data_IF_638063368699
#
_entry.id   IF_638063368699
#
_cell.length_a   1.000
_cell.length_b   1.000
_cell.length_c   1.000
_cell.angle_alpha   90.00
_cell.angle_beta   90.00
_cell.angle_gamma   90.00
#
_symmetry.space_group_name_H-M   'P 1'
#
loop_
_entity.id
_entity.type
_entity.pdbx_description
1 polymer ?
#
# COMPACT_ATOMS: atom_id res chain seq x y z
N UNK A 1 68.06 9.32 29.88
CA UNK A 1 67.34 8.42 29.16
C UNK A 1 66.26 7.84 29.23
N UNK A 2 65.27 8.50 28.11
CA UNK A 2 63.90 8.20 28.35
C UNK A 2 63.64 6.40 27.83
N UNK A 3 63.31 5.60 28.77
CA UNK A 3 63.01 4.32 28.04
C UNK A 3 61.50 4.27 27.14
N UNK A 4 61.89 4.00 25.80
CA UNK A 4 60.37 3.75 24.70
C UNK A 4 60.62 2.46 25.59
N UNK A 5 59.11 2.74 26.51
CA UNK A 5 57.93 1.92 26.44
C UNK A 5 57.58 0.83 25.11
N UNK A 6 58.23 -0.45 25.21
CA UNK A 6 57.94 -1.06 23.82
C UNK A 6 56.51 -0.82 23.74
N UNK A 7 55.66 -0.18 22.90
CA UNK A 7 54.17 -0.72 22.73
C UNK A 7 53.73 -2.32 23.16
N UNK A 8 53.10 -2.38 23.99
CA UNK A 8 52.43 -3.36 24.52
C UNK A 8 51.89 -4.25 23.24
N UNK A 9 52.53 -5.50 22.75
CA UNK A 9 51.33 -5.44 21.22
C UNK A 9 50.07 -6.01 22.02
N UNK A 10 49.17 -5.69 21.42
CA UNK A 10 47.50 -5.81 21.93
C UNK A 10 47.40 -7.05 20.99
N UNK A 11 46.88 -7.43 22.09
CA UNK A 11 46.16 -9.23 21.36
C UNK A 11 44.40 -8.71 20.74
N UNK A 12 44.04 -9.28 19.47
CA UNK A 12 42.94 -9.12 18.86
C UNK A 12 41.92 -10.10 20.10
N UNK A 13 40.86 -8.94 20.20
CA UNK A 13 39.86 -8.92 21.20
C UNK A 13 38.67 -9.47 20.60
N UNK A 14 38.27 -9.96 19.18
CA UNK A 14 37.53 -10.96 18.83
C UNK A 14 36.82 -12.36 20.43
N UNK A 15 35.43 -12.35 20.68
CA UNK A 15 35.24 -13.18 21.79
C UNK A 15 35.29 -14.69 20.73
N UNK A 16 36.19 -15.99 21.19
CA UNK A 16 35.76 -17.05 20.34
C UNK A 16 34.36 -17.68 20.38
N UNK A 17 33.84 -18.24 19.66
CA UNK A 17 33.25 -19.11 19.52
C UNK A 17 32.83 -19.83 20.56
N UNK A 18 32.53 -21.28 20.82
CA UNK A 18 32.40 -22.07 21.65
C UNK A 18 33.30 -23.20 21.40
N UNK A 19 33.65 -23.19 20.31
CA UNK A 19 34.71 -24.24 19.19
C UNK A 19 35.61 -23.55 18.72
N UNK A 20 35.90 -22.59 19.24
CA UNK A 20 37.20 -21.51 18.61
C UNK A 20 38.01 -21.16 19.53
N UNK A 21 39.39 -21.15 18.66
CA UNK A 21 40.31 -20.82 19.60
C UNK A 21 40.86 -18.90 19.90
N UNK A 22 41.30 -18.35 21.03
CA UNK A 22 41.57 -17.29 20.83
C UNK A 22 42.71 -16.35 19.61
N UNK A 23 41.82 -15.70 19.19
CA UNK A 23 43.11 -15.34 17.80
C UNK A 23 44.23 -14.73 18.72
N UNK A 24 45.66 -15.49 17.76
CA UNK A 24 46.82 -14.96 18.12
C UNK A 24 47.33 -13.53 17.52
N UNK A 25 46.48 -13.29 16.68
CA UNK A 25 47.33 -12.12 15.94
C UNK A 25 46.97 -11.05 16.45
N UNK A 26 48.41 -10.10 16.10
CA UNK A 26 48.13 -8.56 16.23
C UNK A 26 46.81 -7.80 16.34
N UNK A 27 46.32 -6.63 17.46
CA UNK A 27 45.35 -5.93 16.95
C UNK A 27 46.07 -4.14 16.74
N UNK A 28 44.98 -3.84 15.92
CA UNK A 28 45.22 -2.22 14.98
C UNK A 28 43.81 -1.53 16.19
N UNK A 29 43.98 -0.66 15.87
CA UNK A 29 43.25 0.61 16.44
C UNK A 29 42.95 0.45 18.06
N UNK A 30 41.59 1.34 18.33
CA UNK A 30 41.35 2.28 19.61
C UNK A 30 40.56 0.99 19.62
N UNK A 31 39.38 0.75 20.15
CA UNK A 31 38.55 -0.17 19.93
C UNK A 31 36.91 -0.34 18.98
N UNK A 32 36.37 -1.14 19.23
CA UNK A 32 37.23 -2.88 19.09
C UNK A 32 39.09 -3.19 18.70
N UNK A 33 39.58 -3.79 19.04
CA UNK A 33 40.88 -4.04 18.97
C UNK A 33 40.75 -5.27 18.00
N UNK A 34 40.88 -5.18 16.71
CA UNK A 34 41.26 -6.45 15.92
C UNK A 34 42.05 -6.72 15.18
N UNK A 35 42.31 -8.12 14.31
CA UNK A 35 43.61 -8.33 13.65
C UNK A 35 42.67 -7.43 12.25
N UNK A 36 43.29 -7.66 11.34
CA UNK A 36 42.76 -7.42 9.63
C UNK A 36 41.58 -8.20 9.53
N UNK A 37 41.78 -9.32 9.71
CA UNK A 37 40.43 -10.65 9.48
C UNK A 37 39.54 -10.25 10.17
N UNK A 38 39.52 -10.25 11.49
CA UNK A 38 38.15 -10.19 12.34
C UNK A 38 37.76 -8.49 12.06
N UNK A 39 38.60 -7.95 11.45
CA UNK A 39 37.86 -6.55 11.37
C UNK A 39 37.12 -6.32 9.78
N UNK A 40 37.43 -7.16 9.28
CA UNK A 40 36.69 -7.50 7.79
C UNK A 40 35.32 -7.83 8.23
N UNK A 41 35.19 -9.01 8.80
CA UNK A 41 34.40 -9.82 9.56
C UNK A 41 33.60 -9.16 10.12
N UNK A 42 34.18 -7.60 11.31
CA UNK A 42 33.25 -6.64 11.93
C UNK A 42 32.57 -6.00 10.96
N UNK A 43 33.37 -5.68 9.87
CA UNK A 43 32.89 -4.58 8.57
C UNK A 43 31.59 -5.26 7.93
N UNK A 44 31.69 -6.71 7.59
CA UNK A 44 30.58 -7.28 7.14
C UNK A 44 29.72 -7.42 7.79
N UNK A 45 29.54 -8.32 9.28
CA UNK A 45 28.28 -8.32 10.11
C UNK A 45 27.64 -6.73 10.19
N UNK A 46 28.28 -5.73 9.97
CA UNK A 46 27.97 -4.47 10.53
C UNK A 46 26.97 -4.06 9.43
N UNK A 47 27.72 -4.30 7.95
CA UNK A 47 27.30 -3.93 7.40
C UNK A 47 25.62 -4.62 6.83
N UNK A 48 25.89 -5.57 6.92
CA UNK A 48 24.57 -6.58 7.00
C UNK A 48 23.57 -6.27 7.93
N UNK A 49 23.22 -6.26 9.52
CA UNK A 49 22.66 -5.54 10.37
C UNK A 49 22.05 -3.97 9.93
N UNK A 50 22.75 -3.48 9.35
CA UNK A 50 22.43 -1.99 9.00
C UNK A 50 21.46 -2.15 7.75
N UNK A 51 22.27 -2.94 6.62
CA UNK A 51 20.88 -3.33 5.67
C UNK A 51 19.49 -3.70 5.87
N UNK A 52 19.41 -4.59 7.02
CA UNK A 52 18.38 -4.83 7.95
C UNK A 52 17.71 -4.04 8.36
N UNK A 53 18.43 -3.25 9.26
CA UNK A 53 17.59 -2.12 10.00
C UNK A 53 16.66 -0.90 8.61
N UNK A 54 17.10 -0.83 7.41
CA UNK A 54 17.07 0.06 7.01
C UNK A 54 16.01 -0.74 6.11
N UNK A 55 15.79 -1.72 5.43
CA UNK A 55 14.46 -2.67 5.24
C UNK A 55 13.68 -2.72 6.49
N UNK A 56 13.97 -2.94 7.60
CA UNK A 56 12.68 -2.85 8.90
C UNK A 56 11.93 -1.53 8.87
N UNK A 57 13.02 -0.67 8.85
CA UNK A 57 12.43 0.74 8.76
C UNK A 57 11.34 0.79 7.71
N UNK A 58 11.58 0.40 6.22
CA UNK A 58 10.55 0.00 5.41
C UNK A 58 9.92 -0.31 5.48
N UNK A 59 9.71 -1.40 5.63
CA UNK A 59 8.65 -2.30 5.88
C UNK A 59 7.64 -1.92 7.05
N UNK A 60 8.11 -1.27 8.35
CA UNK A 60 7.64 -0.29 9.11
C UNK A 60 7.35 0.63 9.43
N UNK A 61 7.36 1.40 8.58
CA UNK A 61 6.38 2.60 7.58
C UNK A 61 5.22 1.93 6.97
N UNK A 62 5.52 1.24 5.90
CA UNK A 62 4.52 0.51 5.21
C UNK A 62 2.86 -0.10 5.82
N UNK A 63 3.61 -0.80 6.81
CA UNK A 63 2.56 -1.30 7.75
C UNK A 63 1.75 -0.26 8.44
N UNK A 64 2.59 1.09 9.24
CA UNK A 64 1.64 2.28 9.61
C UNK A 64 1.13 3.03 8.54
N UNK A 65 2.14 2.78 7.42
CA UNK A 65 1.06 3.73 6.72
C UNK A 65 -0.48 3.37 5.96
N UNK A 66 -0.99 1.73 6.75
CA UNK A 66 -2.05 1.37 6.07
C UNK A 66 -3.08 1.90 7.12
N UNK A 67 -3.84 2.24 6.45
CA UNK A 67 -5.07 2.96 7.15
C UNK A 67 -6.55 1.76 8.05
N UNK A 68 -5.91 1.62 8.94
CA UNK A 68 -6.69 0.64 9.53
C UNK A 68 -7.96 0.37 10.33
N UNK A 69 -8.21 1.83 10.60
CA UNK A 69 -9.56 2.73 10.82
C UNK A 69 -10.42 2.17 10.11
N UNK A 70 -10.38 2.23 8.90
CA UNK A 70 -11.57 2.60 7.94
C UNK A 70 -11.42 0.82 7.33
N UNK A 71 -12.23 0.67 8.63
CA UNK A 71 -12.60 -1.20 8.01
C UNK A 71 -14.01 -1.46 6.61
N UNK A 72 -14.28 -0.51 6.17
CA UNK A 72 -15.13 -0.62 5.44
C UNK A 72 -14.59 -0.50 3.89
N UNK A 73 -12.85 -0.48 3.67
CA UNK A 73 -12.33 -0.13 2.39
C UNK A 73 -11.97 -2.02 2.90
N UNK A 74 -11.88 -2.29 3.26
CA UNK A 74 -10.82 -3.41 3.39
C UNK A 74 -11.70 -4.99 2.83
N UNK A 75 -10.55 -5.36 1.38
CA UNK A 75 -11.32 -6.03 0.74
C UNK A 75 -10.01 -7.66 1.08
N UNK A 76 -10.68 -8.56 0.97
CA UNK A 76 -9.93 -10.08 1.63
C UNK A 76 -8.25 -9.90 0.82
N UNK A 77 -8.02 -9.34 -0.36
CA UNK A 77 -7.28 -9.07 -0.67
C UNK A 77 -6.14 -8.51 -0.46
N UNK A 78 -7.32 -6.81 -0.01
CA UNK A 78 -5.89 -5.60 0.83
C UNK A 78 -5.14 -6.77 2.46
N UNK A 79 -6.16 -7.26 3.06
CA UNK A 79 -5.71 -7.85 3.91
C UNK A 79 -4.70 -8.55 4.05
N UNK A 80 -4.98 -9.87 2.98
CA UNK A 80 -3.88 -10.75 2.87
C UNK A 80 -2.43 -9.54 2.51
N UNK A 81 -2.54 -8.90 1.96
CA UNK A 81 -1.58 -8.07 1.39
C UNK A 81 -0.51 -7.53 3.09
N UNK A 82 -1.14 -6.74 3.05
CA UNK A 82 -1.13 -6.15 4.81
C UNK A 82 -0.71 -7.64 5.58
N UNK A 83 -1.05 -8.55 5.37
CA UNK A 83 -0.48 -9.73 6.55
C UNK A 83 0.92 -9.82 6.03
N UNK A 84 1.16 -10.01 4.98
CA UNK A 84 2.33 -10.49 3.98
C UNK A 84 3.77 -9.29 4.38
N UNK A 85 3.09 -7.96 4.13
CA UNK A 85 3.76 -7.12 5.02
C UNK A 85 4.36 -6.93 6.34
N UNK A 86 3.36 -7.38 6.98
CA UNK A 86 3.29 -7.00 8.40
C UNK A 86 4.44 -8.22 8.86
N UNK A 87 4.29 -9.76 8.49
CA UNK A 87 5.06 -11.32 8.64
C UNK A 87 6.73 -10.80 7.75
N UNK A 88 6.88 -10.16 6.82
CA UNK A 88 8.34 -9.78 6.02
C UNK A 88 8.77 -8.91 7.30
N UNK A 89 7.97 -7.89 7.64
CA UNK A 89 8.20 -6.56 8.70
C UNK A 89 8.91 -7.59 10.02
N UNK A 90 8.05 -8.41 10.84
CA UNK A 90 8.18 -9.31 11.70
C UNK A 90 9.99 -10.20 11.91
N UNK A 91 9.99 -11.11 10.51
CA UNK A 91 11.12 -11.58 9.89
C UNK A 91 12.12 -11.12 9.66
N UNK A 92 12.48 -9.71 9.30
CA UNK A 92 13.06 -9.05 9.20
C UNK A 92 13.48 -8.21 10.36
N UNK A 93 12.99 -7.82 11.34
CA UNK A 93 12.80 -7.16 12.99
C UNK A 93 13.86 -8.96 13.54
N UNK A 94 13.65 -9.76 13.74
CA UNK A 94 14.07 -10.98 14.37
C UNK A 94 15.33 -10.82 13.59
N UNK A 95 15.93 -11.11 12.10
CA UNK A 95 16.50 -11.29 11.81
C UNK A 95 17.91 -10.14 11.87
N UNK A 96 17.21 -8.76 12.26
CA UNK A 96 18.24 -7.46 12.41
C UNK A 96 18.60 -7.99 13.79
N UNK A 97 17.58 -8.11 14.79
CA UNK A 97 17.60 -8.70 16.32
C UNK A 97 18.85 -9.08 16.52
N UNK A 98 18.61 -10.17 16.21
CA UNK A 98 20.00 -11.75 15.46
C UNK A 98 21.05 -11.20 15.19
N UNK A 99 21.35 -10.67 14.03
CA UNK A 99 22.50 -10.02 13.50
C UNK A 99 22.97 -9.39 14.39
N UNK A 100 22.21 -8.16 15.08
CA UNK A 100 23.08 -7.25 15.85
C UNK A 100 23.42 -8.03 17.23
N UNK A 101 23.07 -9.30 17.90
CA UNK A 101 23.08 -9.51 19.44
C UNK A 101 24.47 -10.23 18.52
N UNK A 102 24.50 -11.06 17.72
CA UNK A 102 25.37 -11.73 17.06
C UNK A 102 26.89 -11.48 16.98
N UNK A 103 27.20 -10.09 16.48
CA UNK A 103 27.86 -8.95 15.79
C UNK A 103 28.19 -8.35 17.45
N UNK A 104 27.55 -8.44 18.19
CA UNK A 104 27.76 -8.12 19.84
C UNK A 104 28.63 -8.50 20.38
N UNK A 105 28.20 -10.07 20.34
CA UNK A 105 28.59 -11.15 20.77
C UNK A 105 30.33 -11.34 20.65
N UNK A 106 30.43 -10.98 19.52
CA UNK A 106 31.53 -11.21 18.70
C UNK A 106 32.59 -10.78 19.11
N UNK A 107 32.50 -9.44 18.96
CA UNK A 107 33.35 -8.39 19.04
C UNK A 107 33.37 -7.44 20.41
N UNK A 108 32.29 -7.52 21.27
CA UNK A 108 32.42 -6.52 22.55
C UNK A 108 32.09 -7.72 24.04
N UNK A 109 33.29 -7.86 24.58
CA UNK A 109 33.04 -8.92 25.87
C UNK A 109 33.30 -8.24 26.64
N UNK A 110 33.07 -7.01 27.27
CA UNK A 110 32.88 -6.37 28.48
C UNK A 110 31.89 -5.62 28.23
N UNK A 111 30.71 -5.19 29.08
CA UNK A 111 29.70 -4.32 29.49
C UNK A 111 30.48 -3.32 29.84
N UNK A 112 30.78 -2.38 28.49
CA UNK A 112 30.98 -1.32 28.58
C UNK A 112 29.75 -0.19 28.68
N UNK A 113 29.88 1.00 28.45
CA UNK A 113 28.76 1.89 28.15
C UNK A 113 27.60 1.73 26.51
N UNK A 114 28.57 1.28 25.51
CA UNK A 114 28.02 0.94 24.74
C UNK A 114 27.39 -0.58 24.82
N UNK A 115 27.72 -1.09 25.99
CA UNK A 115 26.70 -2.18 25.83
C UNK A 115 25.03 -2.05 26.16
N UNK A 116 25.22 -1.00 27.06
CA UNK A 116 23.85 -0.53 27.34
C UNK A 116 23.16 0.05 26.17
N UNK A 117 23.65 0.96 25.31
CA UNK A 117 23.42 1.48 24.33
C UNK A 117 22.53 0.58 23.43
N UNK A 118 23.63 -0.69 23.02
CA UNK A 118 22.72 -1.35 22.20
C UNK A 118 21.84 -2.65 23.06
N UNK A 119 21.90 -2.44 24.06
CA UNK A 119 20.49 -3.41 25.11
C UNK A 119 19.48 -2.04 24.51
N UNK A 120 19.18 -0.75 24.42
CA UNK A 120 18.12 -0.05 24.06
C UNK A 120 17.93 0.02 23.07
N UNK A 121 18.86 0.13 21.68
CA UNK A 121 18.21 -0.45 20.98
C UNK A 121 17.53 -1.75 20.34
N UNK A 122 17.84 -2.65 20.58
CA UNK A 122 17.68 -4.30 20.46
C UNK A 122 16.03 -3.82 21.75
N UNK A 123 15.94 -3.38 22.66
CA UNK A 123 14.64 -2.97 23.66
C UNK A 123 13.46 -2.37 22.50
N UNK A 124 14.00 -1.46 21.72
CA UNK A 124 13.28 -0.99 20.93
C UNK A 124 13.02 -1.12 19.63
N UNK A 125 13.91 -2.18 18.85
CA UNK A 125 13.45 -3.39 17.89
C UNK A 125 11.98 -4.36 18.76
N UNK A 126 12.73 -4.79 19.67
CA UNK A 126 11.93 -5.69 20.39
C UNK A 126 10.15 -4.73 20.33
N UNK A 127 10.30 -3.75 20.95
CA UNK A 127 8.58 -3.06 21.21
C UNK A 127 8.30 -2.78 19.77
N UNK A 128 9.16 -2.21 18.92
CA UNK A 128 8.17 -2.67 17.13
C UNK A 128 7.69 -3.50 16.96
N UNK A 129 8.32 -4.46 16.91
CA UNK A 129 8.14 -6.18 17.06
C UNK A 129 6.34 -6.40 17.90
N UNK A 130 6.93 -6.38 18.80
CA UNK A 130 5.10 -6.29 19.29
C UNK A 130 4.30 -5.39 18.68
N UNK A 131 4.52 -4.29 18.46
CA UNK A 131 3.54 -3.49 17.95
C UNK A 131 3.25 -4.04 16.14
N UNK A 132 4.37 -4.24 15.57
CA UNK A 132 3.71 -5.00 14.42
C UNK A 132 3.04 -6.46 14.46
N UNK A 133 3.51 -7.18 15.50
CA UNK A 133 2.86 -8.30 15.58
C UNK A 133 1.38 -8.12 16.34
N UNK A 134 0.95 -7.30 17.43
CA UNK A 134 -0.68 -6.86 17.79
C UNK A 134 -1.42 -6.34 16.26
N UNK A 135 -0.28 -5.14 15.22
CA UNK A 135 -1.58 -5.48 13.49
C UNK A 135 -1.76 -6.57 13.16
N UNK A 136 -0.72 -6.92 12.98
CA UNK A 136 -0.76 -8.84 12.48
C UNK A 136 -2.23 -9.44 12.88
N UNK A 137 -2.09 -9.74 14.46
CA UNK A 137 -3.26 -10.40 15.09
C UNK A 137 -4.94 -9.69 14.53
N UNK A 138 -4.56 -8.43 14.69
CA UNK A 138 -5.61 -7.53 14.61
C UNK A 138 -6.21 -8.03 12.65
N UNK A 139 -5.55 -8.02 12.02
CA UNK A 139 -5.54 -7.86 10.23
C UNK A 139 -6.43 -9.56 10.47
N UNK A 140 -5.68 -10.53 10.68
CA UNK A 140 -5.76 -11.59 10.83
C UNK A 140 -7.47 -12.18 11.21
N UNK A 141 -7.66 -11.73 12.46
CA UNK A 141 -9.21 -11.42 13.19
C UNK A 141 -10.41 -10.68 11.74
N UNK A 142 -9.70 -9.15 11.48
CA UNK A 142 -10.52 -8.94 10.30
C UNK A 142 -11.27 -9.76 8.96
N UNK A 143 -9.93 -10.73 8.83
CA UNK A 143 -9.36 -11.79 7.58
C UNK A 143 -10.46 -12.25 8.36
N UNK A 144 -10.54 -12.89 9.50
CA UNK A 144 -12.09 -13.85 9.54
C UNK A 144 -13.02 -13.84 9.36
N UNK A 145 -13.55 -11.78 10.10
CA UNK A 145 -14.78 -11.37 9.78
C UNK A 145 -14.68 -11.23 7.93
N UNK A 146 -14.14 -10.54 7.50
CA UNK A 146 -14.65 -10.55 5.76
C UNK A 146 -15.36 -12.06 4.96
N UNK A 147 -14.36 -13.41 5.66
CA UNK A 147 -14.61 -14.36 4.99
C UNK A 147 -15.90 -14.60 5.42
N UNK A 148 -16.14 -14.50 7.04
CA UNK A 148 -17.70 -14.99 7.30
C UNK A 148 -19.02 -14.30 7.29
N UNK A 149 -18.29 -12.82 6.55
CA UNK A 149 -19.67 -12.12 5.80
C UNK A 149 -19.87 -12.52 4.48
N UNK A 150 -18.36 -12.79 3.83
CA UNK A 150 -18.82 -13.57 2.56
C UNK A 150 -19.60 -14.55 2.14
N UNK A 151 -19.12 -15.25 3.43
CA UNK A 151 -20.22 -16.90 3.46
C UNK A 151 -21.48 -16.42 4.03
N UNK A 152 -21.59 -15.60 5.07
CA UNK A 152 -23.17 -14.96 4.81
C UNK A 152 -23.90 -14.41 3.86
N UNK A 153 -23.68 -13.94 2.79
CA UNK A 153 -24.31 -13.39 1.74
C UNK A 153 -24.21 -14.30 0.70
N UNK A 154 -23.33 -15.36 0.61
CA UNK A 154 -23.38 -16.59 -0.28
C UNK A 154 -24.82 -17.66 -0.03
N UNK A 155 -25.08 -17.60 1.36
CA UNK A 155 -25.64 -18.46 2.29
C UNK A 155 -27.13 -17.63 1.82
N UNK A 156 -27.10 -16.45 2.17
CA UNK A 156 -28.66 -15.98 1.51
C UNK A 156 -28.94 -15.72 0.42
N UNK A 157 -27.73 -15.95 -0.46
CA UNK A 157 -28.31 -16.02 -1.84
C UNK A 157 -28.49 -17.13 -2.61
N UNK A 158 -27.96 -18.04 -2.03
CA UNK A 158 -28.56 -19.30 -1.89
C UNK A 158 -29.80 -20.15 -1.44
N UNK A 159 -30.05 -19.41 -0.17
CA UNK A 159 -31.39 -19.56 0.43
C UNK A 159 -32.53 -18.26 -0.91
N UNK A 160 -31.98 -17.45 -1.03
CA UNK A 160 -33.13 -16.69 -2.28
C UNK A 160 -32.88 -17.27 -3.45
N UNK A 161 -32.14 -17.90 -4.08
CA UNK A 161 -31.99 -19.36 -5.51
C UNK A 161 -33.12 -20.57 -5.20
N UNK A 162 -32.86 -21.14 -4.46
CA UNK A 162 -34.10 -21.85 -3.92
C UNK A 162 -35.28 -21.75 -3.67
N UNK A 163 -36.01 -20.59 -3.11
CA UNK A 163 -37.33 -20.19 -3.08
C UNK A 163 -38.06 -19.76 -4.13
N UNK A 164 -36.83 -19.16 -4.84
CA UNK A 164 -37.36 -18.78 -6.54
C UNK A 164 -37.32 -20.32 -7.40
N UNK A 165 -37.07 -21.54 -6.77
CA UNK A 165 -37.21 -22.69 -8.06
C UNK A 165 -38.04 -23.10 -7.18
N UNK A 166 -38.21 -22.84 -5.55
CA UNK A 166 -39.84 -23.93 -5.32
C UNK A 166 -41.29 -22.81 -6.16
N UNK A 167 -41.12 -21.59 -6.30
CA UNK A 167 -42.11 -21.00 -6.62
C UNK A 167 -42.26 -21.38 -8.62
N UNK A 168 -41.61 -21.50 -8.71
CA UNK A 168 -41.60 -22.05 -10.66
C UNK A 168 -42.19 -23.50 -10.51
N UNK A 169 -42.05 -24.36 -9.69
CA UNK A 169 -43.00 -25.95 -9.83
C UNK A 169 -44.22 -26.15 -9.31
N UNK A 170 -44.99 -24.90 -9.22
CA UNK A 170 -46.36 -24.50 -8.53
C UNK A 170 -47.04 -24.15 -10.03
N UNK A 171 -46.19 -23.73 -10.32
CA UNK A 171 -46.64 -22.74 -11.72
C UNK A 171 -46.92 -23.79 -12.78
N UNK A 172 -46.65 -25.10 -13.35
CA UNK A 172 -46.74 -26.01 -14.21
C UNK A 172 -47.67 -27.21 -14.55
N UNK A 173 -48.11 -27.49 -13.43
CA UNK A 173 -49.19 -28.40 -13.16
C UNK A 173 -51.11 -27.76 -13.85
N UNK A 174 -50.87 -27.14 -14.21
CA UNK A 174 -51.96 -26.28 -14.32
C UNK A 174 -53.12 -26.39 -16.12
N UNK A 175 -52.18 -27.08 -17.13
CA UNK A 175 -52.56 -26.96 -17.84
C UNK A 175 -51.97 -28.50 -18.79
N UNK A 176 -52.76 -29.67 -18.57
CA UNK A 176 -52.55 -30.74 -18.68
C UNK A 176 -54.06 -31.05 -18.85
N UNK A 177 -55.07 -30.47 -18.98
CA UNK A 177 -56.55 -30.62 -19.90
C UNK A 177 -56.95 -30.36 -20.91
N UNK A 178 -56.13 -30.34 -22.18
CA UNK A 178 -56.98 -30.33 -23.60
C UNK A 178 -56.20 -30.22 -24.17
N UNK A 179 -56.02 -31.64 -25.14
CA UNK A 179 -56.15 -31.95 -26.51
C UNK A 179 -55.74 -33.56 -27.13
N UNK A 180 -56.46 -34.33 -26.78
CA UNK A 180 -56.80 -35.63 -26.70
C UNK A 180 -57.45 -35.34 -28.20
N UNK A 181 -57.44 -34.74 -29.47
CA UNK A 181 -58.23 -34.84 -30.69
C UNK A 181 -57.26 -35.28 -31.64
N UNK A 182 -57.40 -36.08 -32.59
CA UNK A 182 -56.35 -36.68 -32.85
C UNK A 182 -56.32 -35.72 -34.11
N UNK A 183 -55.56 -36.31 -35.14
CA UNK A 183 -55.03 -35.89 -36.11
C UNK A 183 -53.71 -36.06 -36.99
N UNK A 184 -53.71 -38.02 -36.85
CA UNK A 184 -52.88 -38.40 -38.33
C UNK A 184 -52.50 -37.85 -39.19
N UNK A 185 -52.18 -36.70 -39.64
CA UNK A 185 -51.92 -36.20 -41.04
C UNK A 185 -50.65 -36.16 -41.19
N UNK A 186 -49.46 -37.10 -41.95
CA UNK A 186 -47.90 -37.40 -42.38
C UNK A 186 -48.30 -36.02 -42.97
N UNK A 187 -47.32 -34.93 -42.33
CA UNK A 187 -47.42 -33.86 -43.61
C UNK A 187 -45.42 -34.58 -44.17
N UNK A 188 -45.38 -34.80 -44.77
CA UNK A 188 -43.96 -35.23 -45.07
C UNK A 188 -43.21 -34.05 -45.53
N UNK A 189 -43.84 -32.39 -45.90
CA UNK A 189 -42.74 -31.35 -45.73
C UNK A 189 -42.35 -30.85 -44.63
N UNK A 190 -41.22 -31.55 -44.54
CA UNK A 190 -39.67 -30.91 -43.72
C UNK A 190 -40.23 -29.08 -43.85
N UNK A 191 -40.90 -28.66 -43.45
CA UNK A 191 -40.52 -26.93 -43.44
C UNK A 191 -39.28 -27.00 -42.75
N UNK A 192 -38.14 -26.16 -43.95
CA UNK A 192 -36.87 -26.17 -42.81
C UNK A 192 -36.67 -24.88 -42.02
N UNK A 193 -36.48 -26.10 -40.78
CA UNK A 193 -36.67 -25.31 -39.67
C UNK A 193 -35.38 -24.23 -39.41
N UNK A 194 -35.85 -22.83 -39.44
CA UNK A 194 -34.67 -22.01 -39.73
C UNK A 194 -33.72 -21.64 -38.07
N UNK A 195 -32.95 -21.69 -38.21
CA UNK A 195 -31.75 -22.06 -37.33
C UNK A 195 -32.13 -21.01 -36.25
N UNK A 196 -32.02 -22.11 -35.20
CA UNK A 196 -32.49 -21.31 -33.67
C UNK A 196 -31.62 -20.28 -33.30
N UNK A 197 -31.89 -18.82 -33.73
CA UNK A 197 -31.14 -17.69 -32.81
C UNK A 197 -30.92 -17.53 -31.45
N UNK A 198 -29.35 -17.98 -31.38
CA UNK A 198 -29.17 -18.11 -29.75
C UNK A 198 -28.91 -16.82 -29.14
N UNK A 199 -28.76 -16.47 -27.42
CA UNK A 199 -28.78 -15.70 -27.27
C UNK A 199 -26.80 -15.30 -27.42
N UNK A 200 -26.63 -14.22 -27.42
CA UNK A 200 -25.20 -13.27 -27.52
C UNK A 200 -24.39 -13.48 -26.89
N UNK A 201 -24.85 -13.10 -25.72
CA UNK A 201 -24.34 -13.26 -24.52
C UNK A 201 -23.79 -14.14 -23.59
N UNK A 202 -22.26 -13.94 -23.04
CA UNK A 202 -21.77 -15.02 -22.33
C UNK A 202 -22.12 -15.15 -21.27
N UNK A 203 -21.83 -16.32 -20.18
CA UNK A 203 -21.71 -17.11 -18.82
C UNK A 203 -20.47 -16.03 -17.96
N UNK A 204 -20.72 -16.10 -16.83
CA UNK A 204 -19.07 -15.66 -16.38
C UNK A 204 -18.20 -16.43 -16.58
N UNK A 205 -18.46 -17.50 -17.22
CA UNK A 205 -17.36 -18.73 -17.67
C UNK A 205 -16.67 -18.43 -18.81
N UNK A 206 -17.47 -17.00 -19.46
CA UNK A 206 -17.19 -16.55 -21.16
C UNK A 206 -17.93 -17.97 -21.99
N UNK A 207 -18.95 -18.86 -21.27
CA UNK A 207 -19.86 -20.02 -22.52
C UNK A 207 -20.99 -19.43 -23.02
N UNK A 208 -21.31 -19.11 -24.01
CA UNK A 208 -22.49 -18.83 -24.75
C UNK A 208 -23.91 -18.94 -24.16
N UNK A 209 -24.94 -18.24 -23.92
CA UNK A 209 -25.92 -18.64 -23.44
C UNK A 209 -26.68 -19.48 -24.47
N UNK A 210 -27.59 -20.45 -23.82
CA UNK A 210 -28.50 -21.39 -25.29
C UNK A 210 -29.33 -21.39 -25.20
N UNK A 211 -30.02 -19.90 -24.76
CA UNK A 211 -31.32 -20.01 -24.55
C UNK A 211 -31.83 -19.37 -25.86
N UNK A 212 -32.88 -19.00 -26.32
CA UNK A 212 -33.58 -19.01 -27.43
C UNK A 212 -33.31 -17.30 -27.40
N UNK A 213 -33.01 -16.45 -28.72
CA UNK A 213 -33.03 -14.47 -28.44
C UNK A 213 -34.55 -14.60 -28.73
N UNK A 214 -34.69 -13.56 -28.37
CA UNK A 214 -36.50 -13.01 -28.49
C UNK A 214 -36.34 -12.08 -30.13
N UNK A 215 -37.28 -12.75 -30.80
CA UNK A 215 -37.70 -12.23 -32.29
C UNK A 215 -36.60 -11.20 -32.62
N UNK A 216 -36.78 -10.16 -31.81
CA UNK A 216 -36.47 -8.58 -32.28
C UNK A 216 -34.92 -8.40 -31.51
N UNK A 217 -34.47 -9.00 -30.61
CA UNK A 217 -33.62 -9.29 -29.71
C UNK A 217 -32.44 -9.71 -29.94
N UNK A 218 -30.74 -9.15 -29.50
CA UNK A 218 -29.87 -10.62 -29.82
C UNK A 218 -29.64 -11.32 -28.55
N UNK A 219 -30.44 -10.96 -27.59
CA UNK A 219 -30.55 -11.36 -25.79
C UNK A 219 -31.73 -11.95 -25.87
N UNK A 220 -31.95 -12.86 -24.77
CA UNK A 220 -32.74 -13.76 -24.66
C UNK A 220 -33.35 -12.65 -23.16
N UNK A 221 -34.52 -12.96 -22.99
CA UNK A 221 -35.36 -11.47 -22.10
C UNK A 221 -34.80 -11.87 -20.77
N UNK A 222 -33.84 -12.53 -20.00
CA UNK A 222 -32.99 -12.13 -18.79
C UNK A 222 -31.53 -11.66 -19.22
N UNK A 223 -30.78 -11.80 -20.09
CA UNK A 223 -29.93 -11.04 -20.16
C UNK A 223 -30.47 -9.49 -20.79
N UNK A 224 -31.12 -9.42 -21.55
CA UNK A 224 -31.72 -7.98 -22.13
C UNK A 224 -31.89 -7.34 -21.15
N UNK A 225 -32.80 -7.70 -19.94
CA UNK A 225 -33.36 -6.94 -18.57
C UNK A 225 -31.11 -6.60 -17.80
N UNK A 226 -30.45 -7.85 -17.97
CA UNK A 226 -29.15 -7.44 -17.21
C UNK A 226 -28.90 -6.22 -17.73
N UNK A 227 -28.73 -6.51 -19.19
CA UNK A 227 -28.03 -5.40 -19.92
C UNK A 227 -28.28 -3.84 -19.99
N UNK A 228 -29.67 -4.17 -20.13
CA UNK A 228 -29.81 -2.55 -19.86
C UNK A 228 -30.07 -1.77 -18.41
N UNK A 229 -29.98 -3.00 -17.27
CA UNK A 229 -29.63 -2.54 -15.64
C UNK A 229 -28.10 -2.20 -15.73
N UNK A 230 -27.15 -3.01 -16.23
CA UNK A 230 -26.00 -2.69 -16.47
C UNK A 230 -25.14 -1.39 -17.51
N UNK A 231 -25.91 -1.17 -18.79
CA UNK A 231 -25.74 0.00 -19.25
C UNK A 231 -26.20 1.18 -18.62
N UNK A 232 -27.36 1.50 -18.08
CA UNK A 232 -27.96 2.67 -17.31
C UNK A 232 -26.37 2.64 -16.19
N UNK A 233 -26.21 1.58 -15.38
CA UNK A 233 -25.19 1.95 -14.44
C UNK A 233 -23.93 2.24 -14.92
N UNK A 234 -23.61 1.82 -16.37
CA UNK A 234 -22.20 2.46 -16.71
C UNK A 234 -22.30 4.12 -17.08
N UNK A 235 -23.24 4.28 -17.73
CA UNK A 235 -23.76 5.64 -18.00
C UNK A 235 -23.87 6.35 -16.85
N UNK A 236 -24.33 6.33 -15.65
CA UNK A 236 -24.13 6.78 -14.58
C UNK A 236 -23.12 6.74 -13.69
N UNK A 237 -22.51 5.98 -13.71
CA UNK A 237 -20.97 5.80 -13.42
C UNK A 237 -20.01 6.90 -14.17
N UNK A 238 -19.91 6.85 -15.65
CA UNK A 238 -19.44 7.69 -16.43
C UNK A 238 -19.84 9.46 -16.27
N UNK A 239 -20.96 9.49 -15.63
CA UNK A 239 -21.34 11.01 -15.17
C UNK A 239 -20.63 11.56 -14.07
N UNK A 240 -20.47 10.50 -13.22
CA UNK A 240 -20.04 10.77 -12.12
C UNK A 240 -18.65 10.85 -12.47
N UNK A 241 -18.06 9.77 -13.30
CA UNK A 241 -16.61 10.29 -13.19
C UNK A 241 -16.08 11.67 -14.02
N UNK A 242 -16.88 11.76 -14.81
CA UNK A 242 -16.82 13.04 -15.79
C UNK A 242 -16.99 14.29 -14.74
N UNK A 243 -17.58 14.67 -13.56
CA UNK A 243 -18.02 15.20 -12.83
C UNK A 243 -16.63 15.40 -11.80
N UNK A 244 -16.10 14.08 -11.36
CA UNK A 244 -14.53 14.42 -10.48
C UNK A 244 -14.06 14.79 -11.56
N UNK A 245 -13.51 14.72 -12.82
CA UNK A 245 -12.18 14.52 -13.57
C UNK A 245 -11.89 15.74 -13.59
N UNK A 246 -12.83 17.31 -13.83
CA UNK A 246 -12.60 18.38 -13.68
C UNK A 246 -12.09 19.27 -12.37
N UNK A 247 -12.70 18.54 -11.16
CA UNK A 247 -12.13 18.61 -9.78
C UNK A 247 -10.68 18.32 -9.95
N UNK A 248 -10.45 16.23 -9.74
CA UNK A 248 -9.19 15.69 -9.88
C UNK A 248 -8.17 16.84 -11.06
N UNK A 249 -8.36 17.19 -12.18
CA UNK A 249 -7.52 18.31 -12.72
C UNK A 249 -7.04 19.28 -12.01
N UNK A 250 -8.04 20.43 -11.51
CA UNK A 250 -7.77 21.48 -10.74
C UNK A 250 -6.78 21.21 -9.52
N UNK A 251 -6.95 19.91 -8.95
CA UNK A 251 -5.91 19.54 -8.00
C UNK A 251 -4.99 19.10 -7.90
N UNK A 252 -4.32 18.66 -9.24
CA UNK A 252 -3.84 18.26 -9.74
C UNK A 252 -2.46 19.44 -10.53
N UNK A 253 -2.82 20.81 -10.58
CA UNK A 253 -2.87 21.93 -11.16
C UNK A 253 -1.96 23.04 -9.58
N UNK A 254 -3.12 22.56 -9.11
CA UNK A 254 -3.23 23.32 -7.06
C UNK A 254 -2.20 23.17 -6.42
N UNK A 255 -1.73 21.88 -6.47
CA UNK A 255 -0.84 20.90 -5.04
C UNK A 255 0.37 21.32 -5.52
N UNK A 256 0.74 22.32 -6.61
CA UNK A 256 2.45 22.39 -6.99
C UNK A 256 2.86 23.60 -6.11
N UNK A 257 1.27 24.67 -5.42
CA UNK A 257 1.56 26.09 -4.80
C UNK A 257 1.33 25.83 -3.30
N UNK A 258 2.54 25.22 -3.03
CA UNK A 258 2.44 25.05 -1.47
C UNK A 258 1.94 25.97 -0.71
N UNK A 259 2.03 27.26 -0.95
CA UNK A 259 2.05 28.12 0.73
C UNK A 259 0.24 28.68 0.85
N UNK A 260 -0.50 27.90 -0.22
CA UNK A 260 -1.93 28.60 0.31
C UNK A 260 -2.67 26.50 1.02
N UNK A 261 -2.10 26.06 1.31
CA UNK A 261 -2.45 24.26 0.46
C UNK A 261 -2.67 23.81 2.33
N UNK A 262 -4.07 23.93 2.78
CA UNK A 262 -4.41 23.58 4.21
C UNK A 262 -4.42 22.46 4.58
N UNK A 263 -3.97 21.80 5.63
CA UNK A 263 -4.73 20.91 6.16
C UNK A 263 -5.98 19.73 6.03
N UNK A 264 -6.92 20.54 5.86
CA UNK A 264 -8.13 20.15 5.70
C UNK A 264 -8.69 20.36 3.68
N UNK A 265 -8.31 21.38 3.53
CA UNK A 265 -7.94 21.33 1.82
C UNK A 265 -7.26 19.39 1.33
N UNK A 266 -6.40 19.34 1.88
CA UNK A 266 -5.33 18.12 1.75
C UNK A 266 -6.13 16.95 1.79
N UNK A 267 -7.09 17.29 2.62
CA UNK A 267 -8.14 15.87 3.37
C UNK A 267 -9.20 16.00 2.08
N UNK A 268 -9.51 16.90 2.15
CA UNK A 268 -11.16 17.23 0.93
C UNK A 268 -10.54 16.66 -0.58
N UNK A 269 -9.42 17.63 -1.16
CA UNK A 269 -8.73 16.42 -2.26
C UNK A 269 -8.52 15.17 -2.08
N UNK A 270 -7.89 14.50 -1.02
CA UNK A 270 -7.71 12.93 -1.03
C UNK A 270 -9.05 12.30 -0.92
N UNK A 271 -10.17 12.71 -0.48
CA UNK A 271 -11.42 12.24 -0.62
C UNK A 271 -12.00 12.03 -2.03
N UNK A 272 -11.58 13.17 -2.76
CA UNK A 272 -12.27 13.65 -4.08
C UNK A 272 -11.72 12.93 -4.74
N UNK A 273 -10.22 12.63 -4.84
CA UNK A 273 -9.59 11.91 -5.82
C UNK A 273 -9.56 10.26 -5.74
N UNK A 274 -9.95 9.88 -4.39
CA UNK A 274 -10.14 8.57 -3.96
C UNK A 274 -12.03 8.08 -4.64
N UNK A 275 -12.53 9.24 -4.62
CA UNK A 275 -13.87 8.55 -5.23
C UNK A 275 -13.89 8.30 -6.52
N UNK A 276 -12.48 9.52 -7.11
CA UNK A 276 -12.54 9.17 -8.85
C UNK A 276 -11.97 8.01 -8.91
N UNK A 277 -11.08 7.64 -8.39
CA UNK A 277 -10.47 6.36 -8.45
C UNK A 277 -11.75 5.15 -8.54
N UNK A 278 -12.16 5.27 -7.15
CA UNK A 278 -13.58 4.34 -7.02
C UNK A 278 -14.51 4.31 -8.69
N UNK A 279 -14.37 5.20 -8.81
CA UNK A 279 -15.77 5.56 -9.83
C UNK A 279 -14.73 4.88 -11.30
N UNK A 280 -14.03 5.22 -11.24
CA UNK A 280 -13.13 4.24 -12.66
C UNK A 280 -12.69 3.04 -12.18
N UNK A 281 -12.70 2.48 -10.99
CA UNK A 281 -12.99 0.63 -11.21
C UNK A 281 -14.04 0.53 -11.43
N UNK A 282 -14.87 1.27 -10.60
CA UNK A 282 -16.60 0.90 -11.30
C UNK A 282 -16.82 0.53 -12.49
N UNK A 283 -16.45 1.79 -13.61
CA UNK A 283 -16.40 1.83 -14.75
C UNK A 283 -16.28 0.71 -15.69
N UNK A 284 -15.15 0.40 -15.14
CA UNK A 284 -14.40 -1.26 -15.39
C UNK A 284 -14.86 -2.45 -15.39
N UNK A 285 -15.27 -2.41 -14.18
CA UNK A 285 -15.93 -3.69 -13.75
C UNK A 285 -17.50 -3.36 -14.55
N UNK A 286 -18.00 -2.52 -14.80
CA UNK A 286 -19.68 -2.36 -15.66
C UNK A 286 -19.29 -2.53 -16.89
N UNK A 287 -17.98 -1.95 -17.69
CA UNK A 287 -17.67 -2.41 -18.52
C UNK A 287 -17.76 -3.81 -19.46
N UNK A 288 -16.88 -4.59 -18.64
CA UNK A 288 -16.58 -5.83 -18.69
C UNK A 288 -17.96 -7.17 -18.63
N UNK A 289 -18.78 -6.26 -17.34
CA UNK A 289 -20.17 -7.02 -17.71
C UNK A 289 -21.18 -6.38 -18.99
N UNK A 290 -20.70 -5.19 -18.98
CA UNK A 290 -21.41 -5.39 -20.65
C UNK A 290 -21.06 -5.76 -22.10
N UNK A 291 -19.93 -6.04 -22.11
CA UNK A 291 -19.15 -6.64 -22.98
C UNK A 291 -19.54 -8.17 -23.12
N UNK A 292 -19.33 -8.62 -22.04
CA UNK A 292 -20.13 -10.13 -21.72
C UNK A 292 -21.45 -10.28 -22.34
N UNK A 293 -22.29 -9.21 -21.94
CA UNK A 293 -23.42 -9.25 -22.35
C UNK A 293 -23.98 -8.81 -23.89
N UNK A 294 -22.92 -8.37 -24.52
CA UNK A 294 -23.24 -7.92 -25.67
C UNK A 294 -22.10 -8.72 -27.02
N UNK A 295 -21.48 -9.59 -26.46
CA UNK A 295 -20.95 -10.74 -27.01
C UNK A 295 -20.09 -10.24 -27.69
N UNK A 296 -19.52 -8.95 -28.19
CA UNK A 296 -18.47 -8.26 -28.24
C UNK A 296 -17.22 -7.96 -27.78
N UNK A 297 -16.15 -8.54 -27.75
CA UNK A 297 -14.65 -8.25 -27.45
C UNK A 297 -14.53 -6.81 -27.54
N UNK A 298 -15.00 -5.85 -26.40
CA UNK A 298 -14.63 -4.53 -26.60
C UNK A 298 -13.61 -4.38 -26.54
N UNK A 299 -12.39 -4.13 -27.17
CA UNK A 299 -10.93 -3.82 -27.03
C UNK A 299 -10.63 -3.00 -27.18
N UNK A 300 -11.33 -1.60 -27.70
CA UNK A 300 -10.35 -0.68 -27.95
C UNK A 300 -11.43 0.95 -27.74
N UNK A 301 -11.97 1.07 -26.60
CA UNK A 301 -12.66 2.22 -25.97
C UNK A 301 -12.67 2.63 -24.63
N UNK A 302 -11.50 2.06 -23.50
CA UNK A 302 -11.52 2.83 -22.30
C UNK A 302 -11.42 4.29 -22.44
N UNK A 303 -12.35 4.98 -22.08
CA UNK A 303 -12.35 6.52 -21.81
C UNK A 303 -10.94 6.62 -21.67
N UNK A 304 -10.27 7.74 -22.25
CA UNK A 304 -8.81 8.23 -22.69
C UNK A 304 -8.71 8.96 -20.82
N UNK A 305 -9.69 8.73 -19.99
CA UNK A 305 -9.41 9.06 -18.66
C UNK A 305 -8.94 8.45 -18.10
N UNK A 306 -8.43 7.46 -18.14
CA UNK A 306 -7.02 6.23 -17.46
C UNK A 306 -5.85 6.69 -17.40
N UNK A 307 -5.25 7.68 -18.57
CA UNK A 307 -4.07 8.40 -18.49
C UNK A 307 -4.16 8.96 -17.47
N UNK A 308 -4.45 10.01 -16.55
CA UNK A 308 -4.19 10.33 -15.72
C UNK A 308 -3.13 9.48 -14.19
N UNK A 309 -2.07 9.65 -13.95
CA UNK A 309 -1.45 8.66 -12.65
C UNK A 309 -1.80 9.63 -11.80
N UNK A 310 -3.55 8.77 -11.34
CA UNK A 310 -4.22 9.23 -9.94
C UNK A 310 -3.29 8.37 -9.24
N UNK A 311 -2.82 7.91 -8.79
CA UNK A 311 -1.81 7.21 -8.02
C UNK A 311 -0.63 8.33 -7.52
N UNK A 312 -0.03 9.25 -8.50
CA UNK A 312 1.16 9.57 -8.36
C UNK A 312 0.34 10.88 -7.39
N UNK A 313 -1.17 11.68 -7.91
CA UNK A 313 -1.97 12.42 -7.08
C UNK A 313 -1.76 12.12 -6.04
N UNK A 314 -2.41 10.98 -5.72
CA UNK A 314 -2.82 10.63 -4.26
C UNK A 314 -1.52 10.32 -3.26
N UNK A 315 -0.16 9.56 -4.09
CA UNK A 315 0.96 9.89 -3.20
C UNK A 315 1.02 11.40 -2.76
N UNK A 316 1.33 12.27 -3.79
CA UNK A 316 1.90 13.92 -3.46
C UNK A 316 0.56 14.39 -2.40
N UNK A 317 -0.33 14.10 -2.31
CA UNK A 317 -1.34 14.41 -1.91
C UNK A 317 -1.52 14.04 -0.14
N UNK A 318 -1.04 12.78 0.28
CA UNK A 318 -0.47 11.89 1.30
C UNK A 318 0.57 12.55 1.45
N UNK A 319 1.61 12.87 1.17
CA UNK A 319 2.95 13.78 1.46
C UNK A 319 2.34 14.86 1.69
N UNK A 320 1.79 16.00 1.19
CA UNK A 320 1.12 17.27 1.96
C UNK A 320 0.23 17.06 2.96
N UNK A 321 -0.56 16.29 3.15
CA UNK A 321 -1.44 15.80 4.52
C UNK A 321 -0.48 15.55 5.89
N UNK A 322 0.71 14.58 5.50
CA UNK A 322 1.78 14.26 6.54
C UNK A 322 2.40 15.29 7.16
N UNK A 323 3.06 16.13 5.89
CA UNK A 323 3.77 17.57 6.51
C UNK A 323 3.19 18.51 7.15
N UNK A 324 1.49 18.59 6.78
CA UNK A 324 0.60 19.44 7.62
C UNK A 324 1.06 18.70 8.86
N UNK A 325 0.15 17.84 9.11
CA UNK A 325 0.37 17.48 10.35
C UNK A 325 1.62 16.78 11.22
N UNK A 326 2.42 16.92 11.12
CA UNK A 326 3.72 16.91 11.57
C UNK A 326 3.94 18.54 11.85
N UNK A 327 3.50 19.68 11.19
CA UNK A 327 3.80 20.77 11.55
C UNK A 327 2.92 21.07 12.35
N UNK A 328 1.42 20.52 12.94
CA UNK A 328 0.44 20.51 13.80
C UNK A 328 0.97 20.07 14.84
N UNK A 329 1.74 19.27 15.05
CA UNK A 329 2.27 18.39 16.29
C UNK A 329 3.16 19.21 16.50
N UNK A 330 3.78 19.67 15.70
CA UNK A 330 5.16 20.39 16.39
C UNK A 330 5.25 22.33 15.61
N UNK A 331 4.33 22.81 16.05
CA UNK A 331 4.31 24.59 15.39
C UNK A 331 5.42 24.47 15.69
N UNK A 332 6.03 25.59 14.53
CA UNK A 332 7.25 25.91 14.79
C UNK A 332 7.45 26.77 15.80
N UNK A 333 8.42 26.38 17.21
CA UNK A 333 8.87 26.99 18.22
C UNK A 333 8.86 28.69 17.53
N UNK A 334 8.40 29.15 17.91
CA UNK A 334 7.75 30.85 17.59
C UNK A 334 9.20 31.32 18.31
N UNK A 335 9.88 31.96 17.25
CA UNK A 335 11.23 32.17 18.12
C UNK A 335 11.09 33.14 18.76
N UNK A 336 11.23 33.30 20.41
CA UNK A 336 10.50 33.96 21.45
C UNK A 336 12.05 35.08 20.87
N UNK A 337 12.74 35.61 20.09
CA UNK A 337 13.71 36.52 20.09
C UNK A 337 13.22 37.53 19.25
N UNK A 338 11.54 38.12 19.27
CA UNK A 338 11.51 39.35 19.74
C UNK A 338 11.59 39.59 21.25
N UNK A 339 13.12 39.87 20.92
CA UNK A 339 13.13 41.22 22.79
C UNK A 339 12.67 41.85 22.33
N UNK A 340 11.70 42.40 23.25
CA UNK A 340 11.32 43.84 23.19
C UNK A 340 12.74 45.02 22.82
N UNK A 341 12.38 45.27 21.97
CA UNK A 341 13.67 46.67 21.85
C UNK A 341 13.05 47.56 22.76
N UNK A 342 13.57 47.53 24.05
CA UNK A 342 13.98 48.50 25.46
C UNK A 342 14.09 49.85 24.18
N UNK A 343 13.53 50.73 23.77
CA UNK A 343 14.09 52.00 23.92
C UNK A 343 14.81 52.66 24.94
N UNK A 344 16.35 52.62 24.65
CA UNK A 344 17.58 53.19 25.37
C UNK A 344 17.42 54.32 24.33
N UNK A 345 17.20 55.33 25.13
CA UNK A 345 17.41 57.46 24.57
C UNK A 345 18.74 57.33 25.29
N UNK A 346 19.28 56.86 24.22
CA UNK A 346 20.56 57.38 23.89
C UNK A 346 20.71 58.32 23.18
N UNK A 347 21.04 59.90 23.15
CA UNK A 347 21.63 60.46 22.56
C UNK A 347 23.01 60.22 22.24
N UNK A 348 23.32 60.61 21.33
CA UNK A 348 24.68 60.34 20.68
C UNK A 348 25.27 60.09 19.13
N UNK A 349 24.47 61.29 18.40
CA UNK A 349 25.52 61.46 17.50
C UNK A 349 26.41 60.41 16.32
N UNK A 350 25.99 60.56 15.11
CA UNK A 350 26.87 60.24 14.36
C UNK A 350 26.78 58.22 13.63
N UNK A 351 25.74 58.16 12.14
CA UNK A 351 26.42 58.54 10.89
C UNK A 351 26.95 57.03 10.52
N UNK A 352 27.10 56.70 8.69
CA UNK A 352 27.05 55.67 8.37
C UNK A 352 26.06 54.88 8.19
N UNK A 353 25.36 54.93 6.94
CA UNK A 353 25.35 54.24 5.31
C UNK A 353 25.94 53.06 5.64
N UNK A 354 24.59 51.94 5.29
CA UNK A 354 25.57 50.56 4.79
C UNK A 354 24.31 49.59 4.72
N UNK A 355 23.72 49.27 3.34
CA UNK A 355 22.83 48.48 2.92
C UNK A 355 23.33 46.80 3.48
N UNK A 356 22.35 45.83 3.73
CA UNK A 356 22.39 44.70 2.82
C UNK A 356 21.68 43.64 3.54
N UNK A 357 20.52 43.02 2.71
CA UNK A 357 19.43 42.36 2.60
C UNK A 357 20.33 41.04 3.03
N UNK A 358 20.21 40.34 4.26
CA UNK A 358 20.56 39.07 4.53
C UNK A 358 19.35 37.80 4.25
N UNK A 359 19.72 37.25 3.15
CA UNK A 359 18.73 36.02 3.19
C UNK A 359 20.05 34.65 3.47
N UNK A 360 19.92 33.61 3.64
CA UNK A 360 20.60 32.96 4.21
C UNK A 360 19.33 31.87 5.75
N UNK A 361 18.51 30.48 4.77
CA UNK A 361 19.01 29.73 4.54
C UNK A 361 20.03 28.20 5.39
N UNK A 362 19.40 28.10 6.42
CA UNK A 362 20.38 26.94 6.95
C UNK A 362 20.11 25.54 5.96
N UNK A 363 20.84 24.86 4.85
CA UNK A 363 20.81 23.83 4.77
C UNK A 363 21.39 22.82 5.67
N UNK A 364 20.35 21.75 5.67
CA UNK A 364 21.29 20.59 6.62
C UNK A 364 21.37 19.69 5.30
N UNK A 365 23.04 19.45 4.64
CA UNK A 365 23.23 18.77 4.21
C UNK A 365 24.46 17.87 4.86
N UNK A 366 24.27 16.94 4.63
CA UNK A 366 25.51 15.32 4.69
C UNK A 366 26.43 14.80 5.22
N UNK A 367 26.85 14.61 6.40
CA UNK A 367 28.31 13.63 6.46
C UNK A 367 28.17 12.65 6.38
N UNK A 368 28.00 11.70 5.06
CA UNK A 368 28.15 10.30 4.89
C UNK A 368 29.62 10.36 3.82
N UNK A 369 30.80 10.82 4.59
CA UNK A 369 31.63 10.36 3.64
C UNK A 369 32.53 8.96 3.97
N UNK A 370 31.79 7.72 2.71
CA UNK A 370 32.77 6.70 2.12
C UNK A 370 33.50 6.68 0.98
N UNK A 371 34.36 6.34 1.13
CA UNK A 371 35.48 6.63 0.01
C UNK A 371 35.28 5.78 -0.92
N UNK A 372 35.23 5.68 -2.38
CA UNK A 372 35.45 5.32 -3.52
C UNK A 372 36.48 4.18 -3.21
N UNK A 373 36.43 3.05 -3.56
CA UNK A 373 37.18 1.24 -3.81
C UNK A 373 37.61 2.05 -5.09
N UNK A 374 38.50 2.08 -5.86
CA UNK A 374 39.01 1.53 -7.13
C UNK A 374 38.76 0.43 -7.33
N UNK A 375 38.60 0.27 -8.92
CA UNK A 375 38.73 -1.08 -9.50
C UNK A 375 39.79 -1.31 -9.94
N UNK A 376 41.15 -2.19 -9.84
CA UNK A 376 42.45 -2.58 -10.45
C UNK A 376 41.82 -4.20 -10.72
#
# INVERSE_FOLDING_TARGET
MRRQRQPSIVQCEVVPGPDELSCPRPAFGDRPRLCADHWKEYKCLTATYKALTEKAKQLYSEVFATDWENATLWTVENVNSALATARECLATLDEEIYSRREHHRRFFSQPDDRHASHEEWIRGLRKKHSEVSAIANQLRTCKAKLLDEERQRAEVLAERLRSYADVAVIGVDGSRHHRDSGSQLKSAYGSPRFPRQLCVARDHMGSRCESERMASQPRCQPHQIEHDIVLSALRAAESAARSLEGRVSQIDRHRHFQSAYTLQRAIDDIQTVSSYQETCRKIRALSADHDRLSGKDYTDSLPVAARLEVGAILNALYSIKSYWQEREANPPRQSQNERPHEESESEGGGGWVGSLLGMAAIGLSLWLGWPSIGRS
#
